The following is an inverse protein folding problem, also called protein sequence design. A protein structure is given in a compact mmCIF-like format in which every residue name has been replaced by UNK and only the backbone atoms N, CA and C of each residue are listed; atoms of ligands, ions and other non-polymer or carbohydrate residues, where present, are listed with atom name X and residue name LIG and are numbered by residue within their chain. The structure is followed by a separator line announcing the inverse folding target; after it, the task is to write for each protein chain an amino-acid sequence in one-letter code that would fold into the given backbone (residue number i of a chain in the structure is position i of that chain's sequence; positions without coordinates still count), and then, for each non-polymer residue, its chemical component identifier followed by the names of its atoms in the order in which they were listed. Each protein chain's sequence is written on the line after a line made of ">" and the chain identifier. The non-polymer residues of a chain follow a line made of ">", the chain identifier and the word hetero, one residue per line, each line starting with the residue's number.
data_IF_001463418010
#
_entry.id   IF_001463418010
#
_cell.length_a   1.000
_cell.length_b   1.000
_cell.length_c   1.000
_cell.angle_alpha   90.00
_cell.angle_beta   90.00
_cell.angle_gamma   90.00
#
_symmetry.space_group_name_H-M   'P 1'
#
loop_
_entity.id
_entity.type
_entity.pdbx_description
1 polymer ?
#
# COMPACT_ATOMS: atom_id res chain seq x y z
N UNK A 1 19.85 -1.48 20.00
CA UNK A 1 18.89 -2.57 19.64
C UNK A 1 17.99 -2.19 18.47
N UNK A 2 17.87 -0.90 18.19
CA UNK A 2 17.04 -0.46 17.07
C UNK A 2 17.50 -1.16 15.80
N UNK A 3 16.55 -1.69 15.04
CA UNK A 3 16.85 -2.37 13.78
C UNK A 3 17.63 -1.45 12.83
N UNK A 4 18.64 -2.01 12.15
CA UNK A 4 19.47 -1.24 11.21
C UNK A 4 19.09 -1.58 9.76
N UNK A 5 18.41 -0.66 9.08
CA UNK A 5 17.97 -0.91 7.71
C UNK A 5 19.12 -1.26 6.77
N UNK A 6 20.21 -0.50 6.85
CA UNK A 6 21.37 -0.74 5.99
C UNK A 6 21.99 -2.11 6.18
N UNK A 7 22.14 -2.52 7.45
CA UNK A 7 22.67 -3.83 7.76
C UNK A 7 21.72 -4.91 7.25
N UNK A 8 20.43 -4.75 7.55
CA UNK A 8 19.42 -5.71 7.10
C UNK A 8 19.40 -5.86 5.57
N UNK A 9 19.53 -4.74 4.86
CA UNK A 9 19.51 -4.75 3.40
C UNK A 9 20.68 -5.57 2.82
N UNK A 10 21.75 -5.69 3.60
CA UNK A 10 22.94 -6.45 3.19
C UNK A 10 22.77 -7.98 3.35
N UNK A 11 21.68 -8.40 3.97
CA UNK A 11 21.45 -9.83 4.18
C UNK A 11 20.51 -10.41 3.13
N UNK A 12 20.65 -11.71 2.85
CA UNK A 12 19.75 -12.34 1.88
C UNK A 12 18.32 -12.22 2.42
N UNK A 13 17.34 -12.13 1.53
CA UNK A 13 15.93 -12.00 1.93
C UNK A 13 15.54 -12.97 3.05
N UNK A 14 15.93 -14.23 2.87
CA UNK A 14 15.65 -15.28 3.83
C UNK A 14 16.16 -14.94 5.24
N UNK A 15 17.34 -14.34 5.31
CA UNK A 15 17.94 -13.97 6.58
C UNK A 15 17.36 -12.71 7.20
N UNK A 16 16.78 -11.85 6.36
CA UNK A 16 16.13 -10.65 6.86
C UNK A 16 14.90 -11.09 7.66
N UNK A 17 14.19 -12.09 7.14
CA UNK A 17 13.00 -12.62 7.79
C UNK A 17 13.33 -13.16 9.19
N UNK A 18 14.42 -13.91 9.29
CA UNK A 18 14.85 -14.46 10.57
C UNK A 18 15.20 -13.35 11.57
N UNK A 19 15.82 -12.28 11.07
CA UNK A 19 16.24 -11.16 11.91
C UNK A 19 15.07 -10.37 12.46
N UNK A 20 13.96 -10.37 11.73
CA UNK A 20 12.78 -9.61 12.15
C UNK A 20 11.73 -10.47 12.87
N UNK A 21 11.93 -11.78 12.88
CA UNK A 21 10.96 -12.70 13.48
C UNK A 21 10.59 -12.34 14.93
N UNK A 22 11.60 -12.04 15.75
CA UNK A 22 11.36 -11.68 17.14
C UNK A 22 10.51 -10.41 17.24
N UNK A 23 10.90 -9.37 16.50
CA UNK A 23 10.17 -8.12 16.48
C UNK A 23 8.74 -8.35 16.02
N UNK A 24 8.58 -9.25 15.07
CA UNK A 24 7.27 -9.55 14.54
C UNK A 24 6.35 -10.28 15.51
N UNK A 25 6.94 -11.04 16.44
CA UNK A 25 6.16 -11.77 17.43
C UNK A 25 5.53 -10.79 18.43
N UNK A 26 6.25 -9.72 18.73
CA UNK A 26 5.77 -8.70 19.64
C UNK A 26 4.77 -7.73 18.96
N UNK A 27 5.05 -7.38 17.70
CA UNK A 27 4.17 -6.51 16.93
C UNK A 27 2.81 -7.18 16.71
N UNK A 28 2.84 -8.50 16.58
CA UNK A 28 1.63 -9.27 16.38
C UNK A 28 0.66 -9.14 17.57
N UNK A 29 1.21 -8.86 18.76
CA UNK A 29 0.39 -8.74 19.98
C UNK A 29 -0.26 -7.36 20.14
N UNK A 30 0.27 -6.36 19.43
CA UNK A 30 -0.29 -5.02 19.50
C UNK A 30 -1.48 -4.90 18.55
N UNK A 31 -2.23 -3.81 18.69
CA UNK A 31 -3.35 -3.55 17.78
C UNK A 31 -2.83 -2.63 16.67
N UNK A 32 -3.63 -2.41 15.63
CA UNK A 32 -3.19 -1.60 14.50
C UNK A 32 -2.60 -0.26 14.92
N UNK A 33 -3.29 0.46 15.79
CA UNK A 33 -2.81 1.78 16.24
C UNK A 33 -1.45 1.70 16.95
N UNK A 34 -1.28 0.68 17.78
CA UNK A 34 -0.02 0.49 18.49
C UNK A 34 1.11 0.07 17.56
N UNK A 35 0.78 -0.67 16.51
CA UNK A 35 1.79 -1.08 15.54
C UNK A 35 2.31 0.15 14.82
N UNK A 36 1.39 1.04 14.43
CA UNK A 36 1.78 2.29 13.77
C UNK A 36 2.61 3.12 14.74
N UNK A 37 2.15 3.23 15.98
CA UNK A 37 2.89 4.01 16.97
C UNK A 37 4.32 3.46 17.15
N UNK A 38 4.44 2.15 17.23
CA UNK A 38 5.75 1.52 17.39
C UNK A 38 6.70 1.84 16.21
N UNK A 39 6.20 1.70 14.99
CA UNK A 39 7.01 1.96 13.80
C UNK A 39 7.52 3.39 13.81
N UNK A 40 6.62 4.33 14.09
CA UNK A 40 6.97 5.75 14.12
C UNK A 40 8.04 6.02 15.17
N UNK A 41 8.09 5.16 16.18
CA UNK A 41 9.04 5.32 17.27
C UNK A 41 10.34 4.54 17.13
N UNK A 42 10.30 3.44 16.39
CA UNK A 42 11.48 2.61 16.29
C UNK A 42 12.05 2.42 14.91
N UNK A 43 11.31 2.87 13.89
CA UNK A 43 11.76 2.75 12.50
C UNK A 43 12.21 4.13 12.01
N UNK A 44 13.19 4.16 11.07
CA UNK A 44 13.82 5.35 10.47
C UNK A 44 13.17 6.10 9.33
N UNK A 45 14.06 6.86 8.65
CA UNK A 45 13.76 7.65 7.45
C UNK A 45 12.41 8.25 7.46
N UNK A 46 12.01 8.78 6.30
CA UNK A 46 10.69 9.37 6.15
C UNK A 46 9.65 8.27 6.10
N UNK A 47 8.48 8.56 6.66
CA UNK A 47 7.39 7.62 6.67
C UNK A 47 6.42 7.93 5.55
N UNK A 48 6.00 6.89 4.84
CA UNK A 48 5.04 7.05 3.76
C UNK A 48 3.94 6.00 3.89
N UNK A 49 2.81 6.27 3.25
CA UNK A 49 1.68 5.38 3.26
C UNK A 49 1.22 5.21 1.84
N UNK A 50 0.99 3.98 1.41
CA UNK A 50 0.50 3.79 0.07
C UNK A 50 -0.90 3.19 0.12
N UNK A 51 -1.67 3.43 -0.94
CA UNK A 51 -3.02 2.89 -1.04
C UNK A 51 -3.41 2.77 -2.50
N UNK A 52 -4.19 1.74 -2.81
CA UNK A 52 -4.68 1.53 -4.16
C UNK A 52 -6.11 2.06 -4.24
N UNK A 53 -6.57 2.64 -3.13
CA UNK A 53 -7.92 3.20 -3.04
C UNK A 53 -8.99 2.24 -3.52
N UNK A 54 -8.83 0.97 -3.12
CA UNK A 54 -9.80 -0.06 -3.47
C UNK A 54 -11.00 -0.10 -2.52
N UNK A 55 -11.69 -1.24 -2.48
CA UNK A 55 -12.93 -1.38 -1.68
C UNK A 55 -12.89 -0.89 -0.22
N UNK A 56 -11.88 -1.32 0.53
CA UNK A 56 -11.76 -0.98 1.95
C UNK A 56 -10.64 -0.01 2.29
N UNK A 57 -10.19 0.76 1.31
CA UNK A 57 -9.06 1.68 1.50
C UNK A 57 -9.25 2.73 2.58
N UNK A 58 -10.48 3.17 2.80
CA UNK A 58 -10.74 4.21 3.81
C UNK A 58 -10.20 3.88 5.20
N UNK A 59 -10.15 2.59 5.55
CA UNK A 59 -9.68 2.18 6.88
C UNK A 59 -8.21 2.50 7.16
N UNK A 60 -7.33 1.95 6.34
CA UNK A 60 -5.90 2.18 6.53
C UNK A 60 -5.54 3.67 6.39
N UNK A 61 -6.21 4.36 5.46
CA UNK A 61 -5.95 5.77 5.22
C UNK A 61 -6.31 6.61 6.44
N UNK A 62 -7.52 6.43 6.95
CA UNK A 62 -7.97 7.17 8.13
C UNK A 62 -7.12 6.82 9.38
N UNK A 63 -6.88 5.53 9.59
CA UNK A 63 -6.13 5.07 10.75
C UNK A 63 -4.71 5.62 10.85
N UNK A 64 -3.96 5.52 9.76
CA UNK A 64 -2.57 6.00 9.76
C UNK A 64 -2.47 7.51 9.71
N UNK A 65 -3.33 8.15 8.93
CA UNK A 65 -3.32 9.60 8.82
C UNK A 65 -3.71 10.26 10.15
N UNK A 66 -4.56 9.59 10.93
CA UNK A 66 -4.96 10.12 12.25
C UNK A 66 -3.75 10.17 13.21
N UNK A 67 -2.90 9.15 13.13
CA UNK A 67 -1.72 9.07 14.00
C UNK A 67 -0.55 9.92 13.46
N UNK A 68 -0.43 9.98 12.14
CA UNK A 68 0.64 10.73 11.49
C UNK A 68 0.02 11.69 10.48
N UNK A 69 -0.50 12.84 10.95
CA UNK A 69 -1.12 13.83 10.05
C UNK A 69 -0.21 14.27 8.90
N UNK A 70 -0.80 14.40 7.71
CA UNK A 70 -0.08 14.84 6.51
C UNK A 70 1.00 13.90 6.03
N UNK A 71 0.91 12.63 6.41
CA UNK A 71 1.88 11.65 5.96
C UNK A 71 1.70 11.50 4.45
N UNK A 72 2.81 11.52 3.69
CA UNK A 72 2.68 11.38 2.23
C UNK A 72 1.91 10.12 1.85
N UNK A 73 0.87 10.27 1.03
CA UNK A 73 0.08 9.12 0.57
C UNK A 73 0.39 8.85 -0.90
N UNK A 74 1.07 7.75 -1.16
CA UNK A 74 1.46 7.39 -2.50
C UNK A 74 0.38 6.67 -3.26
N UNK A 75 -0.05 7.27 -4.36
CA UNK A 75 -1.02 6.66 -5.24
C UNK A 75 -0.36 6.40 -6.58
N UNK A 76 -0.46 5.17 -7.04
CA UNK A 76 0.14 4.77 -8.30
C UNK A 76 -0.95 4.74 -9.37
N UNK A 77 -1.08 5.83 -10.12
CA UNK A 77 -2.08 5.89 -11.16
C UNK A 77 -1.56 5.16 -12.39
N UNK A 78 -2.17 4.02 -12.70
CA UNK A 78 -1.76 3.23 -13.86
C UNK A 78 -2.32 3.83 -15.15
N UNK A 79 -3.26 4.76 -15.01
CA UNK A 79 -3.90 5.35 -16.16
C UNK A 79 -5.08 4.52 -16.60
N UNK A 80 -5.35 3.42 -15.87
CA UNK A 80 -6.45 2.51 -16.22
C UNK A 80 -7.39 2.17 -15.03
N UNK A 81 -7.37 2.99 -13.99
CA UNK A 81 -8.25 2.75 -12.84
C UNK A 81 -9.70 2.96 -13.25
N UNK A 82 -10.62 2.34 -12.52
CA UNK A 82 -12.05 2.52 -12.80
C UNK A 82 -12.36 4.00 -12.58
N UNK A 83 -13.29 4.55 -13.37
CA UNK A 83 -13.59 5.96 -13.12
C UNK A 83 -14.08 6.21 -11.68
N UNK A 84 -14.69 5.18 -11.07
CA UNK A 84 -15.22 5.30 -9.70
C UNK A 84 -14.09 5.43 -8.70
N UNK A 85 -12.96 4.82 -9.01
CA UNK A 85 -11.80 4.89 -8.14
C UNK A 85 -11.23 6.29 -8.17
N UNK A 86 -11.15 6.89 -9.36
CA UNK A 86 -10.64 8.26 -9.47
C UNK A 86 -11.49 9.22 -8.61
N UNK A 87 -12.81 9.15 -8.74
CA UNK A 87 -13.69 10.00 -7.95
C UNK A 87 -13.59 9.66 -6.46
N UNK A 88 -13.34 8.39 -6.15
CA UNK A 88 -13.16 7.93 -4.76
C UNK A 88 -11.89 8.53 -4.18
N UNK A 89 -10.84 8.58 -4.99
CA UNK A 89 -9.59 9.17 -4.56
C UNK A 89 -9.78 10.65 -4.29
N UNK A 90 -10.49 11.32 -5.20
CA UNK A 90 -10.76 12.76 -5.05
C UNK A 90 -11.53 12.98 -3.76
N UNK A 91 -12.60 12.21 -3.58
CA UNK A 91 -13.44 12.33 -2.40
C UNK A 91 -12.70 12.07 -1.08
N UNK A 92 -12.00 10.94 -0.98
CA UNK A 92 -11.24 10.60 0.23
C UNK A 92 -10.13 11.59 0.51
N UNK A 93 -9.46 12.04 -0.54
CA UNK A 93 -8.36 12.99 -0.36
C UNK A 93 -8.87 14.28 0.28
N UNK A 94 -10.03 14.72 -0.17
CA UNK A 94 -10.64 15.92 0.37
C UNK A 94 -11.18 15.68 1.79
N UNK A 95 -11.87 14.55 1.99
CA UNK A 95 -12.46 14.26 3.29
C UNK A 95 -11.48 14.03 4.45
N UNK A 96 -10.45 13.21 4.21
CA UNK A 96 -9.44 12.92 5.23
C UNK A 96 -8.27 13.88 5.16
N UNK A 97 -8.32 14.82 4.22
CA UNK A 97 -7.26 15.80 4.06
C UNK A 97 -5.91 15.08 3.85
N UNK A 98 -5.87 14.20 2.85
CA UNK A 98 -4.68 13.40 2.56
C UNK A 98 -3.61 14.16 1.83
N UNK A 99 -2.36 13.98 2.26
CA UNK A 99 -1.22 14.58 1.59
C UNK A 99 -0.89 13.66 0.40
N UNK A 100 -1.78 13.64 -0.59
CA UNK A 100 -1.67 12.76 -1.76
C UNK A 100 -0.50 13.04 -2.69
N UNK A 101 0.23 11.98 -3.04
CA UNK A 101 1.37 12.06 -3.96
C UNK A 101 1.10 11.08 -5.09
N UNK A 102 0.63 11.60 -6.22
CA UNK A 102 0.31 10.76 -7.37
C UNK A 102 1.55 10.51 -8.24
N UNK A 103 1.80 9.25 -8.55
CA UNK A 103 2.93 8.87 -9.37
C UNK A 103 2.39 8.09 -10.54
N UNK A 104 2.98 8.28 -11.71
CA UNK A 104 2.54 7.54 -12.87
C UNK A 104 3.70 7.13 -13.75
N UNK A 105 3.39 6.34 -14.76
CA UNK A 105 4.39 5.86 -15.70
C UNK A 105 5.14 7.03 -16.32
N UNK A 106 6.30 6.73 -16.92
CA UNK A 106 7.12 7.74 -17.57
C UNK A 106 6.40 8.46 -18.71
N UNK A 107 5.47 7.77 -19.37
CA UNK A 107 4.68 8.36 -20.44
C UNK A 107 3.25 7.90 -20.32
N UNK A 108 2.36 8.62 -20.99
CA UNK A 108 0.94 8.35 -20.96
C UNK A 108 0.59 6.95 -21.43
N UNK A 109 -0.61 6.51 -21.08
CA UNK A 109 -1.12 5.21 -21.47
C UNK A 109 -1.21 5.09 -23.00
N UNK A 110 -1.64 6.17 -23.66
CA UNK A 110 -1.76 6.16 -25.11
C UNK A 110 -0.36 5.96 -25.71
N UNK A 111 0.64 6.64 -25.15
CA UNK A 111 2.00 6.50 -25.64
C UNK A 111 2.47 5.05 -25.44
N UNK A 112 2.24 4.50 -24.25
CA UNK A 112 2.61 3.11 -23.98
C UNK A 112 2.00 2.16 -25.00
N UNK A 113 0.70 2.31 -25.26
CA UNK A 113 0.04 1.42 -26.21
C UNK A 113 0.57 1.58 -27.64
N UNK A 114 1.01 2.79 -27.98
CA UNK A 114 1.56 3.07 -29.30
C UNK A 114 2.88 2.32 -29.47
N UNK A 115 3.62 2.19 -28.37
CA UNK A 115 4.91 1.53 -28.37
C UNK A 115 4.87 0.02 -28.23
N UNK A 116 3.95 -0.48 -27.40
CA UNK A 116 3.93 -1.91 -27.06
C UNK A 116 2.62 -2.65 -27.27
N UNK A 117 1.60 -1.95 -27.74
CA UNK A 117 0.30 -2.58 -27.88
C UNK A 117 -0.33 -2.70 -26.49
N UNK A 118 -1.36 -3.53 -26.37
CA UNK A 118 -2.02 -3.74 -25.08
C UNK A 118 -1.29 -4.86 -24.32
N UNK A 119 -0.32 -4.47 -23.51
CA UNK A 119 0.51 -5.40 -22.77
C UNK A 119 -0.25 -6.42 -21.91
N UNK A 120 -1.38 -6.02 -21.34
CA UNK A 120 -2.17 -6.93 -20.51
C UNK A 120 -2.84 -8.05 -21.34
N UNK A 121 -2.67 -8.00 -22.65
CA UNK A 121 -3.23 -9.03 -23.53
C UNK A 121 -2.10 -9.87 -24.13
N UNK A 122 -0.91 -9.76 -23.56
CA UNK A 122 0.23 -10.45 -24.10
C UNK A 122 0.87 -11.49 -23.18
N UNK A 123 0.03 -12.25 -22.49
CA UNK A 123 0.53 -13.31 -21.63
C UNK A 123 1.21 -12.84 -20.37
N UNK A 124 2.02 -13.70 -19.79
CA UNK A 124 2.71 -13.40 -18.55
C UNK A 124 3.81 -12.33 -18.67
N UNK A 125 4.51 -12.30 -19.80
CA UNK A 125 5.58 -11.32 -20.01
C UNK A 125 5.03 -9.91 -20.27
N UNK A 126 3.89 -9.84 -20.93
CA UNK A 126 3.25 -8.57 -21.19
C UNK A 126 2.76 -7.96 -19.89
N UNK A 127 2.03 -8.76 -19.10
CA UNK A 127 1.51 -8.31 -17.82
C UNK A 127 2.66 -7.88 -16.90
N UNK A 128 3.76 -8.62 -16.96
CA UNK A 128 4.95 -8.31 -16.19
C UNK A 128 5.54 -6.95 -16.60
N UNK A 129 5.64 -6.71 -17.90
CA UNK A 129 6.17 -5.43 -18.39
C UNK A 129 5.19 -4.28 -18.04
N UNK A 130 3.90 -4.54 -18.18
CA UNK A 130 2.88 -3.56 -17.84
C UNK A 130 3.03 -3.11 -16.36
N UNK A 131 3.15 -4.08 -15.46
CA UNK A 131 3.27 -3.77 -14.04
C UNK A 131 4.56 -3.04 -13.76
N UNK A 132 5.60 -3.37 -14.50
CA UNK A 132 6.88 -2.71 -14.30
C UNK A 132 6.79 -1.21 -14.67
N UNK A 133 6.09 -0.92 -15.76
CA UNK A 133 5.95 0.45 -16.23
C UNK A 133 4.97 1.26 -15.36
N UNK A 134 3.84 0.64 -15.03
CA UNK A 134 2.78 1.33 -14.33
C UNK A 134 2.67 1.20 -12.81
N UNK A 135 3.42 0.27 -12.22
CA UNK A 135 3.35 0.08 -10.76
C UNK A 135 4.72 0.04 -10.09
N UNK A 136 5.61 -0.80 -10.60
CA UNK A 136 6.93 -0.97 -10.00
C UNK A 136 7.85 0.24 -10.17
N UNK A 137 8.01 0.70 -11.40
CA UNK A 137 8.88 1.83 -11.66
C UNK A 137 8.42 3.08 -10.90
N UNK A 138 7.12 3.43 -10.99
CA UNK A 138 6.62 4.62 -10.28
C UNK A 138 6.78 4.54 -8.75
N UNK A 139 6.43 3.40 -8.16
CA UNK A 139 6.55 3.25 -6.70
C UNK A 139 8.00 3.38 -6.22
N UNK A 140 8.93 2.75 -6.93
CA UNK A 140 10.34 2.85 -6.55
C UNK A 140 10.82 4.31 -6.63
N UNK A 141 10.35 5.03 -7.64
CA UNK A 141 10.73 6.43 -7.82
C UNK A 141 10.15 7.26 -6.67
N UNK A 142 8.92 6.93 -6.27
CA UNK A 142 8.26 7.62 -5.14
C UNK A 142 9.03 7.45 -3.83
N UNK A 143 9.35 6.20 -3.48
CA UNK A 143 10.09 5.92 -2.25
C UNK A 143 11.36 6.74 -2.22
N UNK A 144 12.04 6.79 -3.37
CA UNK A 144 13.29 7.54 -3.52
C UNK A 144 13.11 9.03 -3.38
N UNK A 145 12.18 9.60 -4.15
CA UNK A 145 11.93 11.04 -4.11
C UNK A 145 11.49 11.50 -2.73
N UNK A 146 10.67 10.69 -2.06
CA UNK A 146 10.15 11.01 -0.73
C UNK A 146 11.11 10.67 0.40
N UNK A 147 12.26 10.08 0.07
CA UNK A 147 13.27 9.70 1.06
C UNK A 147 12.70 8.72 2.09
N UNK A 148 11.87 7.80 1.63
CA UNK A 148 11.23 6.85 2.53
C UNK A 148 12.14 5.77 3.06
N UNK A 149 11.98 5.46 4.34
CA UNK A 149 12.71 4.36 4.96
C UNK A 149 11.69 3.42 5.62
N UNK A 150 10.48 3.94 5.89
CA UNK A 150 9.39 3.16 6.48
C UNK A 150 8.12 3.39 5.67
N UNK A 151 7.51 2.30 5.25
CA UNK A 151 6.37 2.35 4.38
C UNK A 151 5.17 1.57 4.92
N UNK A 152 4.07 2.28 5.17
CA UNK A 152 2.83 1.65 5.66
C UNK A 152 1.91 1.28 4.50
N UNK A 153 1.35 0.07 4.55
CA UNK A 153 0.41 -0.37 3.53
C UNK A 153 -0.78 -1.02 4.23
N UNK A 154 -1.93 -1.05 3.56
CA UNK A 154 -3.12 -1.61 4.18
C UNK A 154 -3.45 -3.05 3.85
N UNK A 155 -2.44 -3.87 3.59
CA UNK A 155 -2.65 -5.29 3.25
C UNK A 155 -3.24 -6.09 4.39
N UNK A 156 -4.04 -7.09 4.04
CA UNK A 156 -4.67 -7.98 5.00
C UNK A 156 -4.44 -9.43 4.56
N UNK A 157 -4.15 -10.30 5.53
CA UNK A 157 -3.91 -11.71 5.24
C UNK A 157 -5.07 -12.40 4.53
N UNK A 158 -6.29 -12.03 4.87
CA UNK A 158 -7.45 -12.70 4.30
C UNK A 158 -7.86 -12.33 2.88
N UNK A 159 -7.15 -11.38 2.26
CA UNK A 159 -7.46 -10.98 0.89
C UNK A 159 -6.95 -12.04 -0.11
N UNK A 160 -7.56 -12.07 -1.29
CA UNK A 160 -7.21 -13.06 -2.33
C UNK A 160 -5.81 -12.91 -2.95
N UNK A 161 -4.79 -13.13 -2.12
CA UNK A 161 -3.41 -13.07 -2.58
C UNK A 161 -2.56 -14.01 -1.73
N UNK A 162 -1.27 -14.12 -2.06
CA UNK A 162 -0.36 -14.97 -1.28
C UNK A 162 0.05 -14.17 -0.05
N UNK A 163 -0.95 -13.71 0.69
CA UNK A 163 -0.71 -12.87 1.86
C UNK A 163 -1.11 -13.51 3.17
N UNK A 164 -1.55 -14.76 3.10
CA UNK A 164 -1.99 -15.49 4.29
C UNK A 164 -0.98 -15.54 5.44
N UNK A 165 0.31 -15.44 5.12
CA UNK A 165 1.35 -15.51 6.15
C UNK A 165 2.18 -14.23 6.30
N UNK A 166 1.68 -13.13 5.75
CA UNK A 166 2.38 -11.86 5.84
C UNK A 166 2.54 -11.39 7.30
N UNK A 167 3.76 -10.97 7.69
CA UNK A 167 4.01 -10.48 9.04
C UNK A 167 3.72 -8.97 9.09
N UNK A 168 3.70 -8.40 10.28
CA UNK A 168 3.46 -6.96 10.41
C UNK A 168 4.60 -6.14 9.78
N UNK A 169 5.83 -6.61 10.00
CA UNK A 169 7.03 -5.91 9.52
C UNK A 169 7.89 -6.76 8.60
N UNK A 170 8.34 -6.15 7.51
CA UNK A 170 9.22 -6.82 6.54
C UNK A 170 10.06 -5.78 5.83
N UNK A 171 10.99 -6.24 5.03
CA UNK A 171 11.79 -5.35 4.23
C UNK A 171 11.44 -5.59 2.77
N UNK A 172 11.02 -4.54 2.10
CA UNK A 172 10.66 -4.64 0.70
C UNK A 172 11.05 -3.37 -0.02
N UNK A 173 11.60 -3.52 -1.23
CA UNK A 173 12.07 -2.39 -2.03
C UNK A 173 13.13 -1.64 -1.27
N UNK A 174 13.85 -2.35 -0.41
CA UNK A 174 14.93 -1.74 0.35
C UNK A 174 14.52 -0.92 1.57
N UNK A 175 13.23 -0.95 1.92
CA UNK A 175 12.72 -0.19 3.09
C UNK A 175 11.88 -1.10 4.03
N UNK A 176 11.60 -0.63 5.24
CA UNK A 176 10.74 -1.39 6.14
C UNK A 176 9.31 -1.23 5.64
N UNK A 177 8.58 -2.32 5.55
CA UNK A 177 7.19 -2.27 5.15
C UNK A 177 6.34 -2.71 6.36
N UNK A 178 5.41 -1.84 6.78
CA UNK A 178 4.57 -2.10 7.96
C UNK A 178 3.12 -2.27 7.57
N UNK A 179 2.52 -3.38 8.03
CA UNK A 179 1.12 -3.70 7.72
C UNK A 179 0.31 -3.71 9.04
N UNK A 180 -0.14 -2.53 9.50
CA UNK A 180 -0.90 -2.37 10.74
C UNK A 180 -2.17 -3.19 10.90
N UNK A 181 -2.91 -3.39 9.81
CA UNK A 181 -4.17 -4.12 9.89
C UNK A 181 -4.08 -5.47 9.21
N UNK A 182 -2.87 -6.01 9.18
CA UNK A 182 -2.61 -7.30 8.53
C UNK A 182 -3.54 -8.42 9.00
N UNK A 183 -3.98 -8.33 10.25
CA UNK A 183 -4.83 -9.38 10.82
C UNK A 183 -6.32 -9.05 10.94
N UNK A 184 -6.76 -7.95 10.34
CA UNK A 184 -8.16 -7.58 10.41
C UNK A 184 -9.05 -8.40 9.50
N UNK A 185 -10.20 -8.82 10.01
CA UNK A 185 -11.15 -9.55 9.20
C UNK A 185 -12.19 -8.56 8.71
N UNK A 186 -13.12 -9.04 7.90
CA UNK A 186 -14.14 -8.18 7.31
C UNK A 186 -15.08 -7.54 8.32
N UNK A 187 -15.26 -8.20 9.46
CA UNK A 187 -16.14 -7.67 10.50
C UNK A 187 -15.53 -6.44 11.13
N UNK A 188 -14.24 -6.54 11.41
CA UNK A 188 -13.49 -5.45 12.01
C UNK A 188 -13.42 -4.26 11.04
N UNK A 189 -13.23 -4.55 9.76
CA UNK A 189 -13.19 -3.49 8.76
C UNK A 189 -14.53 -2.73 8.76
N UNK A 190 -15.63 -3.47 8.68
CA UNK A 190 -16.93 -2.84 8.66
C UNK A 190 -17.18 -2.01 9.90
N UNK A 191 -16.86 -2.56 11.06
CA UNK A 191 -17.09 -1.83 12.30
C UNK A 191 -16.30 -0.55 12.33
N UNK A 192 -15.09 -0.58 11.77
CA UNK A 192 -14.24 0.60 11.75
C UNK A 192 -14.86 1.68 10.85
N UNK A 193 -15.32 1.27 9.66
CA UNK A 193 -15.95 2.19 8.72
C UNK A 193 -17.19 2.84 9.36
N UNK A 194 -18.06 2.00 9.91
CA UNK A 194 -19.28 2.46 10.59
C UNK A 194 -18.96 3.49 11.66
N UNK A 195 -18.05 3.11 12.55
CA UNK A 195 -17.67 3.96 13.68
C UNK A 195 -17.12 5.32 13.30
N UNK A 196 -16.33 5.37 12.24
CA UNK A 196 -15.71 6.62 11.88
C UNK A 196 -16.38 7.38 10.76
N UNK A 197 -17.58 6.96 10.39
CA UNK A 197 -18.32 7.63 9.34
C UNK A 197 -17.70 7.49 7.96
N UNK A 198 -17.09 6.34 7.67
CA UNK A 198 -16.46 6.10 6.37
C UNK A 198 -17.28 5.11 5.56
N UNK A 199 -16.94 4.95 4.29
CA UNK A 199 -17.70 4.06 3.42
C UNK A 199 -16.77 3.19 2.58
N UNK A 200 -17.34 2.13 2.02
CA UNK A 200 -16.61 1.27 1.09
C UNK A 200 -16.52 2.04 -0.23
N UNK A 201 -15.63 1.59 -1.11
CA UNK A 201 -15.50 2.15 -2.45
C UNK A 201 -16.89 2.00 -3.12
N UNK A 202 -17.34 3.00 -3.91
CA UNK A 202 -18.66 2.95 -4.57
C UNK A 202 -18.96 1.68 -5.39
N UNK A 203 -17.95 1.06 -5.97
CA UNK A 203 -18.19 -0.15 -6.78
C UNK A 203 -18.53 -1.39 -5.93
N UNK A 204 -18.38 -1.29 -4.61
CA UNK A 204 -18.77 -2.42 -3.75
C UNK A 204 -20.26 -2.64 -3.95
N UNK A 205 -21.01 -1.54 -4.02
CA UNK A 205 -22.46 -1.61 -4.22
C UNK A 205 -22.90 -2.06 -5.60
N UNK A 206 -21.94 -2.23 -6.51
CA UNK A 206 -22.23 -2.75 -7.84
C UNK A 206 -21.69 -4.18 -7.91
N UNK A 207 -21.39 -4.74 -6.74
CA UNK A 207 -20.96 -6.12 -6.67
C UNK A 207 -19.50 -6.44 -6.89
N UNK A 208 -18.64 -5.42 -6.92
CA UNK A 208 -17.21 -5.67 -7.13
C UNK A 208 -16.52 -6.13 -5.85
N UNK A 209 -15.97 -7.34 -5.89
CA UNK A 209 -15.26 -7.90 -4.74
C UNK A 209 -13.91 -7.21 -4.57
N UNK A 210 -13.36 -6.73 -5.68
CA UNK A 210 -12.10 -5.98 -5.66
C UNK A 210 -12.04 -5.16 -6.93
N UNK A 211 -11.20 -4.14 -6.93
CA UNK A 211 -11.08 -3.26 -8.08
C UNK A 211 -9.63 -2.88 -8.32
N UNK A 212 -9.28 -2.73 -9.58
CA UNK A 212 -7.93 -2.31 -9.95
C UNK A 212 -8.05 -1.57 -11.25
N UNK A 213 -7.50 -2.15 -12.31
CA UNK A 213 -7.57 -1.54 -13.63
C UNK A 213 -8.73 -2.10 -14.37
N UNK A 214 -9.23 -1.33 -15.32
CA UNK A 214 -10.31 -1.80 -16.16
C UNK A 214 -9.88 -1.55 -17.61
N UNK A 215 -10.19 -2.48 -18.51
CA UNK A 215 -9.79 -2.35 -19.92
C UNK A 215 -10.95 -2.53 -20.93
#
# INVERSE_FOLDING_TARGET
>A
SKLDLNALNELPKVDRILALAETNAELEKLDAEGRVAWALDNLPGEYVLSSSFGIQAAVSLHLVNQIRPDIPVILTDTGYLFPETYRFIDELTDKLKLNLKVYRATESAAWQEARYGKLWEQGVEGIEKYNDINKVEPMNRALKELNAQTWFAGLRREQSGSRANLPVLAIQRGVFKVLPIIDWDNRTIYQYLQKHGLKYHPLWDEGYLSVGDTH
#
